data_IF_574108380408
#
_entry.id   IF_574108380408
#
_cell.length_a   1.000
_cell.length_b   1.000
_cell.length_c   1.000
_cell.angle_alpha   90.00
_cell.angle_beta   90.00
_cell.angle_gamma   90.00
#
_symmetry.space_group_name_H-M   'P 1'
#
loop_
_entity.id
_entity.type
_entity.pdbx_description
1 polymer ?
#
# COMPACT_ATOMS: atom_id res chain seq x y z
N UNK A 1 -5.18 13.45 1.68
CA UNK A 1 -6.28 12.37 3.22
C UNK A 1 -4.97 12.12 4.00
N UNK A 2 -5.22 12.00 5.14
CA UNK A 2 -4.11 11.87 5.76
C UNK A 2 -3.91 10.48 6.51
N UNK A 3 -2.61 9.84 6.86
CA UNK A 3 -2.57 8.26 7.04
C UNK A 3 -3.67 7.87 8.11
N UNK A 4 -3.54 8.32 8.92
CA UNK A 4 -4.49 7.97 10.15
C UNK A 4 -6.10 7.89 9.41
N UNK A 5 -6.42 8.60 8.67
CA UNK A 5 -7.76 8.34 7.90
C UNK A 5 -7.77 7.67 6.89
N UNK A 6 -6.97 7.37 6.13
CA UNK A 6 -7.02 5.66 5.34
C UNK A 6 -7.17 4.59 6.44
N UNK A 7 -5.86 4.73 7.22
CA UNK A 7 -5.90 3.42 7.72
C UNK A 7 -7.29 3.30 8.79
N UNK A 8 -8.20 3.95 8.60
CA UNK A 8 -9.84 4.34 9.33
C UNK A 8 -10.35 3.43 8.44
N UNK A 9 -10.39 3.83 7.30
CA UNK A 9 -11.01 2.99 6.31
C UNK A 9 -10.98 2.17 5.89
N UNK A 10 -9.40 1.29 5.98
CA UNK A 10 -9.30 -0.09 6.25
C UNK A 10 -9.76 -0.87 7.54
N UNK A 11 -9.66 -0.45 8.35
CA UNK A 11 -10.55 -0.52 9.88
C UNK A 11 -12.08 -0.72 9.45
N UNK A 12 -12.44 -0.18 8.98
CA UNK A 12 -14.10 0.14 8.47
C UNK A 12 -14.59 -1.02 7.13
N UNK A 13 -13.54 -1.64 7.07
CA UNK A 13 -13.70 -2.70 5.24
C UNK A 13 -13.88 -1.68 4.47
N UNK A 14 -13.72 -0.58 4.16
CA UNK A 14 -14.14 0.61 2.85
C UNK A 14 -13.26 0.29 1.83
N UNK A 15 -13.49 0.04 0.93
CA UNK A 15 -12.96 -0.55 -0.80
C UNK A 15 -12.06 0.82 -0.85
N UNK A 16 -12.43 2.05 -0.22
CA UNK A 16 -11.95 3.28 -0.41
C UNK A 16 -10.90 3.40 -0.56
N UNK A 17 -10.81 2.69 0.62
CA UNK A 17 -9.09 2.66 1.49
C UNK A 17 -7.97 2.58 0.30
N UNK A 18 -8.18 1.65 -0.35
CA UNK A 18 -7.25 1.05 -1.45
C UNK A 18 -7.08 2.79 -2.22
N UNK A 19 -7.84 2.98 -2.89
CA UNK A 19 -8.26 4.17 -3.58
C UNK A 19 -7.04 5.17 -2.96
N UNK A 20 -7.77 5.34 -2.04
CA UNK A 20 -7.06 6.77 -1.01
C UNK A 20 -5.15 6.25 -1.12
N UNK A 21 -4.91 5.27 -0.67
CA UNK A 21 -4.12 4.65 -0.69
C UNK A 21 -3.20 4.94 -1.98
N UNK A 22 -3.49 4.46 -3.05
CA UNK A 22 -2.94 4.43 -4.33
C UNK A 22 -2.84 6.14 -4.54
N UNK A 23 -3.76 6.70 -4.26
CA UNK A 23 -3.79 8.29 -4.70
C UNK A 23 -2.28 9.12 -4.05
N UNK A 24 -2.43 8.34 -3.03
CA UNK A 24 -1.49 8.83 -1.96
C UNK A 24 0.18 8.61 -2.40
N UNK A 25 0.49 7.44 -2.65
CA UNK A 25 1.60 6.64 -2.55
C UNK A 25 1.71 5.74 -3.82
N UNK A 26 1.06 5.65 -4.62
CA UNK A 26 0.56 4.74 -5.58
C UNK A 26 2.15 5.10 -6.30
N UNK A 27 2.21 6.12 -6.79
CA UNK A 27 3.41 6.17 -7.52
C UNK A 27 4.83 5.79 -6.86
N UNK A 28 5.01 6.63 -6.04
CA UNK A 28 5.80 6.06 -5.01
C UNK A 28 6.30 4.92 -4.60
N UNK A 29 5.11 3.60 -4.34
CA UNK A 29 5.31 2.16 -4.31
C UNK A 29 5.15 1.84 -5.23
N UNK A 30 5.25 2.30 -7.24
CA UNK A 30 5.54 1.72 -8.18
C UNK A 30 6.93 1.95 -8.45
N UNK A 31 7.48 3.10 -8.29
CA UNK A 31 8.63 3.86 -8.32
C UNK A 31 9.95 2.41 -7.65
N UNK A 32 9.43 2.61 -6.11
CA UNK A 32 10.04 1.87 -5.53
C UNK A 32 10.10 -0.04 -6.24
N UNK A 33 9.03 -0.49 -6.64
CA UNK A 33 8.88 -1.45 -6.71
C UNK A 33 9.74 -1.75 -8.03
N UNK A 34 10.01 -0.71 -9.34
CA UNK A 34 9.94 -0.95 -9.90
C UNK A 34 12.19 -0.53 -10.16
N UNK A 35 12.43 -0.66 -9.30
CA UNK A 35 13.90 -0.12 -8.58
C UNK A 35 14.42 -1.49 -8.33
N UNK A 36 13.22 -2.15 -7.84
CA UNK A 36 14.03 -3.71 -7.35
C UNK A 36 13.63 -4.90 -8.63
N UNK A 37 12.59 -4.81 -9.14
CA UNK A 37 12.34 -5.36 -10.00
C UNK A 37 12.88 -5.31 -11.55
N UNK A 38 13.19 -3.69 -12.07
CA UNK A 38 13.34 -3.53 -13.02
C UNK A 38 12.54 -3.62 -14.50
N UNK A 39 11.16 -3.95 -14.40
CA UNK A 39 10.39 -4.15 -15.08
C UNK A 39 8.95 -3.45 -14.87
N UNK A 40 8.70 -2.64 -15.23
CA UNK A 40 7.19 -2.14 -15.05
C UNK A 40 5.64 -2.67 -15.13
N UNK A 41 5.84 -3.50 -16.03
CA UNK A 41 4.63 -4.64 -15.40
C UNK A 41 4.34 -5.53 -14.25
N UNK A 42 5.96 -6.25 -13.73
CA UNK A 42 5.62 -6.73 -12.69
C UNK A 42 5.91 -5.92 -11.46
N UNK A 43 6.51 -4.69 -11.50
CA UNK A 43 6.24 -3.43 -10.70
C UNK A 43 5.10 -3.00 -10.51
N UNK A 44 3.81 -2.99 -11.63
CA UNK A 44 2.78 -2.53 -11.31
C UNK A 44 1.82 -3.76 -10.55
N UNK A 45 2.14 -5.27 -10.62
CA UNK A 45 1.53 -6.22 -10.50
C UNK A 45 1.87 -6.37 -8.48
N UNK A 46 3.58 -5.79 -8.47
CA UNK A 46 4.07 -5.57 -6.98
C UNK A 46 3.05 -4.41 -6.28
N UNK A 47 2.82 -3.48 -7.18
CA UNK A 47 1.91 -2.43 -6.48
C UNK A 47 0.80 -3.08 -6.30
N UNK A 48 -0.07 -4.08 -7.22
CA UNK A 48 -1.70 -4.34 -6.87
C UNK A 48 -1.23 -5.20 -5.94
N UNK A 49 -0.14 -6.45 -5.53
CA UNK A 49 -0.04 -6.89 -4.45
C UNK A 49 -0.05 -6.48 -3.14
N UNK A 50 0.44 -5.24 -3.07
CA UNK A 50 1.04 -4.48 -2.06
C UNK A 50 -0.47 -4.18 -1.35
N UNK A 51 -1.41 -3.51 -2.02
CA UNK A 51 -2.75 -2.70 -1.65
C UNK A 51 -3.74 -4.26 -1.37
N UNK A 52 -3.63 -5.42 -1.78
CA UNK A 52 -4.20 -6.73 -1.05
C UNK A 52 -3.22 -7.18 -0.15
N UNK A 53 -2.27 -7.08 -0.08
CA UNK A 53 -2.05 -7.17 1.31
C UNK A 53 -2.42 -6.71 2.41
N UNK A 54 -2.17 -4.96 2.33
CA UNK A 54 -2.64 -4.19 3.10
C UNK A 54 -4.09 -4.51 3.78
N UNK A 55 -4.43 -5.01 2.79
CA UNK A 55 -6.23 -5.05 2.85
C UNK A 55 -6.40 -6.16 3.78
N UNK A 56 -5.68 -7.16 3.77
CA UNK A 56 -5.33 -7.95 4.55
C UNK A 56 -5.10 -8.54 5.45
N UNK A 57 -4.23 -7.55 5.91
CA UNK A 57 -3.07 -7.48 7.21
C UNK A 57 -3.75 -6.14 8.08
N UNK A 58 -4.43 -5.52 7.77
CA UNK A 58 -5.02 -4.37 8.15
C UNK A 58 -6.78 -4.70 8.37
N UNK A 59 -7.20 -4.85 9.51
CA UNK A 59 -6.50 -4.99 10.53
C UNK A 59 -5.53 -6.41 10.54
N UNK A 60 -5.39 -6.90 11.67
CA UNK A 60 -5.50 -6.48 12.98
C UNK A 60 -4.12 -5.54 13.20
N UNK A 61 -2.57 -5.40 12.02
CA UNK A 61 -2.11 -4.16 11.87
C UNK A 61 -2.62 -2.79 11.62
N UNK A 62 -2.35 -1.94 12.68
CA UNK A 62 -2.80 -0.42 12.71
C UNK A 62 -1.32 0.95 12.01
N UNK A 63 -1.13 0.81 11.00
CA UNK A 63 -0.03 1.38 10.57
C UNK A 63 -0.45 3.08 10.60
N UNK A 64 -1.07 4.10 11.99
CA UNK A 64 -0.98 5.27 11.82
C UNK A 64 -0.38 5.77 11.33
N UNK A 65 1.13 5.55 12.09
CA UNK A 65 2.12 6.73 12.01
C UNK A 65 3.00 6.33 11.04
N UNK A 66 2.74 5.02 10.39
CA UNK A 66 4.49 4.80 9.77
C UNK A 66 3.68 4.09 8.50
N UNK A 67 2.46 4.69 8.07
CA UNK A 67 1.94 3.62 6.76
C UNK A 67 2.61 3.74 5.54
N UNK A 68 3.38 4.68 4.97
CA UNK A 68 4.28 4.85 3.69
C UNK A 68 5.48 2.96 4.64
N UNK A 69 5.68 3.41 5.44
CA UNK A 69 6.86 2.59 5.89
C UNK A 69 6.41 0.80 5.73
N UNK A 70 5.10 0.64 6.24
CA UNK A 70 4.34 -0.52 6.00
C UNK A 70 4.24 -0.76 4.57
N UNK A 71 4.06 -0.08 4.04
CA UNK A 71 3.37 -0.28 2.56
C UNK A 71 4.63 -0.44 2.08
N UNK A 72 5.69 -0.11 2.11
CA UNK A 72 7.32 0.30 1.43
C UNK A 72 7.82 -1.62 1.96
N UNK A 73 7.41 -1.81 3.48
CA UNK A 73 8.24 -3.08 3.45
C UNK A 73 7.46 -4.34 2.74
N UNK A 74 6.19 -4.44 2.87
CA UNK A 74 5.52 -5.24 2.00
C UNK A 74 6.18 -5.30 0.66
N UNK A 75 5.84 -4.60 -0.05
CA UNK A 75 6.29 -4.00 -1.43
C UNK A 75 8.38 -4.85 -1.73
N UNK A 76 8.85 -4.56 -0.64
CA UNK A 76 10.01 -5.31 -0.67
C UNK A 76 9.95 -6.13 -0.53
N UNK A 77 8.50 -7.56 -0.16
CA UNK A 77 9.03 -8.82 0.41
C UNK A 77 8.34 -9.32 -0.43
N UNK A 78 7.81 -8.59 -1.60
CA UNK A 78 6.81 -9.73 -2.54
C UNK A 78 8.12 -10.31 -3.96
#
# INVERSE_FOLDING_TARGET
MDDNRIVELYLLRDETAIKQTTEKYGSRLRSLACGIVNDQQTAEECENDTYMEAWNTIPPHEPRSYLYAFLARITRHI
#
